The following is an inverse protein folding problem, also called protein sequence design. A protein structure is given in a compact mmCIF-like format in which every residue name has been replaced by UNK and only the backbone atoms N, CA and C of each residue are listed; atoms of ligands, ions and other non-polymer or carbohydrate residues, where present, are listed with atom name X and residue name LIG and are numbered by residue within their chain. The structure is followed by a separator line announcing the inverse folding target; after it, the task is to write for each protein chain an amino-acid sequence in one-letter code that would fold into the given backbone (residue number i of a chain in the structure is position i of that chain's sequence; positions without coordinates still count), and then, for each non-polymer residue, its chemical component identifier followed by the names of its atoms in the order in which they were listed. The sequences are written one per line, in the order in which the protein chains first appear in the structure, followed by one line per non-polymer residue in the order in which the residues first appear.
data_IF_164894479804
#
_entry.id   IF_164894479804
#
_cell.length_a   1.000
_cell.length_b   1.000
_cell.length_c   1.000
_cell.angle_alpha   90.00
_cell.angle_beta   90.00
_cell.angle_gamma   90.00
#
_symmetry.space_group_name_H-M   'P 1'
#
loop_
_entity.id
_entity.type
_entity.pdbx_description
1 polymer ?
#
# COMPACT_ATOMS: atom_id res chain seq x y z
N UNK A 1 10.78 14.39 -4.45
CA UNK A 1 9.32 14.85 -4.40
C UNK A 1 8.77 13.33 -3.75
N UNK A 2 8.01 13.14 -2.91
CA UNK A 2 6.97 11.89 -2.59
C UNK A 2 5.97 11.83 -3.56
N UNK A 3 5.51 10.22 -3.52
CA UNK A 3 4.89 10.31 -4.23
C UNK A 3 3.52 9.94 -3.06
N UNK A 4 2.42 10.42 -3.15
CA UNK A 4 1.35 10.12 -2.40
C UNK A 4 0.94 10.79 -0.85
N UNK A 5 1.88 10.83 0.02
CA UNK A 5 2.34 11.16 1.25
C UNK A 5 3.49 11.83 1.34
N UNK A 6 3.60 12.77 2.66
CA UNK A 6 4.63 13.77 2.45
C UNK A 6 4.56 14.38 4.09
N UNK A 7 5.84 14.98 4.01
CA UNK A 7 6.05 15.52 5.71
C UNK A 7 4.61 16.78 5.95
N UNK A 8 3.70 17.16 5.41
CA UNK A 8 2.81 18.33 5.41
C UNK A 8 1.33 16.96 5.29
N UNK A 9 1.48 15.92 5.13
CA UNK A 9 0.27 14.93 5.10
C UNK A 9 -0.53 15.33 6.66
N UNK A 10 -2.04 15.15 6.44
CA UNK A 10 -2.33 15.66 7.76
C UNK A 10 -3.13 14.39 8.33
N UNK A 11 -2.99 13.24 8.96
CA UNK A 11 -3.76 12.09 9.10
C UNK A 11 -4.82 12.22 10.36
N UNK A 12 -5.98 11.46 9.44
CA UNK A 12 -7.43 11.02 10.67
C UNK A 12 -7.14 9.35 10.49
N UNK A 13 -7.21 9.13 12.14
CA UNK A 13 -7.15 7.35 12.22
C UNK A 13 -8.74 7.20 12.56
N UNK A 14 -9.34 6.59 11.46
CA UNK A 14 -10.70 5.64 12.10
C UNK A 14 -10.31 4.44 12.56
N UNK A 15 -10.82 4.33 14.04
CA UNK A 15 -11.16 3.13 14.57
C UNK A 15 -9.82 3.55 15.68
N UNK A 16 -9.96 4.78 15.84
CA UNK A 16 -8.12 5.11 16.79
C UNK A 16 -8.39 4.43 18.11
N UNK A 17 -9.93 4.54 18.80
CA UNK A 17 -9.80 4.01 20.50
C UNK A 17 -9.57 2.09 20.36
N UNK A 18 -9.72 1.72 19.04
CA UNK A 18 -9.51 0.19 19.07
C UNK A 18 -7.57 0.34 19.69
N UNK A 19 -7.47 -1.21 20.04
CA UNK A 19 -5.95 -1.26 20.17
C UNK A 19 -5.31 -0.97 18.79
N UNK A 20 -5.23 -1.97 17.50
CA UNK A 20 -4.58 -1.59 16.69
C UNK A 20 -4.30 0.09 15.90
N UNK A 21 -5.54 0.53 16.06
CA UNK A 21 -5.89 2.12 15.50
C UNK A 21 -4.88 2.98 16.82
N UNK A 22 -4.68 2.47 18.02
CA UNK A 22 -4.07 3.18 18.85
C UNK A 22 -2.74 3.13 18.64
N UNK A 23 -2.53 1.76 18.76
CA UNK A 23 -0.62 1.47 18.75
C UNK A 23 -0.75 2.34 17.54
N UNK A 24 -1.03 2.03 16.25
CA UNK A 24 -0.62 2.25 15.00
C UNK A 24 -0.43 3.72 14.90
N UNK A 25 -1.47 4.60 15.02
CA UNK A 25 -2.14 6.19 15.35
C UNK A 25 -0.57 6.60 16.33
N UNK A 26 0.23 5.75 17.46
CA UNK A 26 1.29 6.18 18.15
C UNK A 26 2.06 5.96 17.42
N UNK A 27 2.41 5.30 16.89
CA UNK A 27 3.89 4.70 16.02
C UNK A 27 3.87 5.90 14.77
N UNK A 28 2.94 6.21 14.04
CA UNK A 28 2.96 6.91 13.01
C UNK A 28 3.38 8.02 13.76
N UNK A 29 2.50 8.94 14.52
CA UNK A 29 3.32 10.22 15.15
C UNK A 29 4.64 9.82 15.67
N UNK A 30 4.90 8.98 16.50
CA UNK A 30 6.38 8.78 16.90
C UNK A 30 7.36 8.57 15.60
N UNK A 31 7.06 8.45 14.18
CA UNK A 31 8.21 8.60 12.82
C UNK A 31 8.00 9.88 12.41
N UNK A 32 7.52 11.04 13.22
CA UNK A 32 7.26 11.89 12.47
C UNK A 32 5.99 12.50 11.58
N UNK A 33 5.00 11.42 11.72
CA UNK A 33 3.76 11.80 10.73
C UNK A 33 2.86 12.70 11.60
N UNK A 34 1.85 13.82 10.86
CA UNK A 34 1.02 14.76 11.85
C UNK A 34 -0.06 13.66 11.68
N UNK A 35 -0.32 13.22 13.05
CA UNK A 35 -1.46 12.07 13.00
C UNK A 35 -2.38 13.31 14.02
N UNK A 36 -3.63 14.29 13.32
CA UNK A 36 -4.01 15.63 13.60
C UNK A 36 -5.49 14.40 14.52
N UNK A 37 -5.90 13.68 14.36
CA UNK A 37 -7.29 13.73 14.40
C UNK A 37 -7.69 11.96 14.59
N UNK A 38 -7.99 11.79 15.42
CA UNK A 38 -8.78 9.95 15.24
C UNK A 38 -10.17 10.05 15.22
N UNK A 39 -10.85 9.21 14.85
CA UNK A 39 -12.49 8.99 14.95
C UNK A 39 -13.01 7.73 15.44
N UNK A 40 -13.74 7.95 16.37
CA UNK A 40 -15.03 6.57 16.61
C UNK A 40 -15.81 7.06 17.50
N UNK A 41 -17.29 6.62 16.49
CA UNK A 41 -18.46 6.36 16.90
C UNK A 41 -18.88 6.96 18.42
N UNK A 42 -19.50 8.23 18.87
CA UNK A 42 -19.83 7.89 20.55
C UNK A 42 -18.36 8.06 21.39
N UNK A 43 -17.41 8.12 20.86
CA UNK A 43 -16.24 8.73 21.61
C UNK A 43 -15.61 10.46 21.19
N UNK A 44 -16.64 11.41 21.07
CA UNK A 44 -15.86 12.47 20.88
C UNK A 44 -15.48 12.86 22.00
N UNK A 45 -14.62 14.11 22.12
CA UNK A 45 -13.91 14.83 23.49
C UNK A 45 -13.15 13.87 24.11
N UNK A 46 -12.82 12.60 23.85
CA UNK A 46 -11.71 11.90 24.42
C UNK A 46 -10.29 11.79 23.37
N UNK A 47 -9.72 11.00 24.31
CA UNK A 47 -8.18 11.47 23.39
C UNK A 47 -7.12 10.19 23.54
N UNK A 48 -6.17 10.16 22.63
CA UNK A 48 -5.65 8.93 22.47
C UNK A 48 -4.16 9.31 22.16
N UNK A 49 -3.50 9.31 23.08
CA UNK A 49 -1.56 9.99 23.08
C UNK A 49 -1.92 11.23 22.88
N UNK A 50 -2.70 12.09 23.54
CA UNK A 50 -2.78 13.95 23.22
C UNK A 50 -3.79 13.63 21.47
N UNK A 51 -4.20 12.86 20.63
CA UNK A 51 -4.95 12.78 19.30
C UNK A 51 -6.55 13.28 19.93
N UNK A 52 -6.90 14.40 19.51
CA UNK A 52 -8.65 14.48 19.65
C UNK A 52 -9.42 13.23 18.84
N UNK A 53 -9.95 12.98 19.54
CA UNK A 53 -11.21 11.88 18.92
C UNK A 53 -12.38 12.76 18.76
N UNK A 54 -12.86 12.54 17.57
CA UNK A 54 -13.95 12.89 17.31
C UNK A 54 -15.20 11.97 17.02
N UNK A 55 -16.60 11.98 16.65
CA UNK A 55 -17.72 11.19 16.02
C UNK A 55 -17.47 10.89 14.91
N UNK A 56 -17.44 11.95 13.88
CA UNK A 56 -17.47 11.57 12.56
C UNK A 56 -15.74 12.17 11.83
N UNK A 57 -15.70 11.55 10.24
CA UNK A 57 -14.55 12.13 9.71
C UNK A 57 -14.84 13.59 8.90
N UNK A 58 -15.78 13.68 9.10
CA UNK A 58 -16.98 15.75 8.55
C UNK A 58 -15.88 16.56 9.86
N UNK A 59 -15.72 16.37 11.02
CA UNK A 59 -15.61 16.57 12.06
C UNK A 59 -14.43 17.24 12.36
N UNK A 60 -14.08 15.89 12.22
CA UNK A 60 -12.45 15.97 12.49
C UNK A 60 -11.93 16.93 11.16
N UNK A 61 -12.00 16.32 9.83
CA UNK A 61 -11.65 17.38 8.67
C UNK A 61 -12.22 19.07 8.64
N UNK A 62 -12.94 19.31 9.70
CA UNK A 62 -13.48 20.46 9.77
C UNK A 62 -12.74 21.62 11.17
N UNK A 63 -12.24 20.59 11.69
CA UNK A 63 -11.24 20.83 13.08
C UNK A 63 -9.78 21.02 12.82
N UNK A 64 -9.71 20.06 11.97
CA UNK A 64 -7.78 19.85 11.96
C UNK A 64 -7.71 19.77 10.32
N UNK A 65 -8.60 19.81 9.61
CA UNK A 65 -7.63 20.07 8.22
C UNK A 65 -6.95 19.04 7.38
N UNK A 66 -7.36 17.40 8.15
CA UNK A 66 -6.90 16.66 7.51
C UNK A 66 -7.02 15.93 6.10
N UNK A 67 -6.37 15.44 5.31
CA UNK A 67 -6.37 15.15 4.24
C UNK A 67 -6.54 13.85 3.70
N UNK A 68 -5.56 13.21 5.16
CA UNK A 68 -6.11 11.35 4.64
C UNK A 68 -5.94 11.00 5.60
N UNK A 69 -7.26 9.49 5.11
CA UNK A 69 -7.79 9.04 6.23
C UNK A 69 -6.92 7.64 6.53
N UNK A 70 -6.30 6.69 7.47
CA UNK A 70 -6.04 5.60 8.37
C UNK A 70 -6.97 4.94 8.81
N UNK A 71 -7.22 3.51 8.01
CA UNK A 71 -8.57 2.79 8.68
C UNK A 71 -8.12 1.66 9.71
N UNK A 72 -8.62 1.38 10.27
CA UNK A 72 -8.40 0.01 11.17
C UNK A 72 -10.01 -0.09 11.57
N UNK A 73 -11.44 0.05 11.31
CA UNK A 73 -12.41 -0.21 12.11
C UNK A 73 -12.75 -1.61 10.94
N UNK A 74 -13.63 -2.19 11.93
CA UNK A 74 -13.70 -3.76 11.51
C UNK A 74 -14.19 -4.10 10.15
N UNK A 75 -13.79 -5.54 9.74
CA UNK A 75 -14.26 -5.72 8.64
C UNK A 75 -16.23 -5.02 8.22
N UNK A 76 -16.89 -5.45 8.60
CA UNK A 76 -18.35 -5.62 8.53
C UNK A 76 -18.46 -3.74 8.33
N UNK A 77 -17.55 -2.86 8.94
CA UNK A 77 -18.05 -1.57 8.95
C UNK A 77 -16.92 -0.71 8.16
N UNK A 78 -16.05 -1.88 7.17
CA UNK A 78 -14.72 -0.89 6.96
C UNK A 78 -15.05 -0.10 5.51
N UNK A 79 -16.03 -0.54 4.93
CA UNK A 79 -16.84 -0.13 3.50
C UNK A 79 -17.22 1.02 3.78
N UNK A 80 -18.52 1.71 4.79
CA UNK A 80 -18.90 2.56 5.07
C UNK A 80 -17.81 4.19 5.47
N UNK A 81 -16.58 2.96 6.49
CA UNK A 81 -15.86 3.90 6.79
C UNK A 81 -15.27 4.56 5.75
N UNK A 82 -14.95 4.02 4.42
CA UNK A 82 -14.15 4.51 3.14
C UNK A 82 -14.96 5.17 2.54
N UNK A 83 -16.48 5.11 2.76
CA UNK A 83 -17.15 6.15 2.24
C UNK A 83 -17.30 7.41 2.91
N UNK A 84 -17.45 6.93 4.37
CA UNK A 84 -17.32 8.75 5.10
C UNK A 84 -16.08 9.11 5.15
N UNK A 85 -14.60 8.69 4.60
CA UNK A 85 -13.76 9.70 4.77
C UNK A 85 -14.11 10.26 3.10
N UNK A 86 -14.36 9.43 2.40
CA UNK A 86 -14.50 10.09 0.64
C UNK A 86 -15.81 11.52 0.96
N UNK A 87 -16.91 11.69 1.54
CA UNK A 87 -17.77 12.04 1.67
C UNK A 87 -17.59 13.39 2.41
N UNK A 88 -16.22 13.29 3.34
CA UNK A 88 -15.73 14.64 3.90
C UNK A 88 -14.90 14.92 3.03
N UNK A 89 -14.41 14.70 2.28
CA UNK A 89 -13.62 15.65 1.35
C UNK A 89 -12.24 15.04 1.25
N UNK A 90 -11.61 13.74 2.06
CA UNK A 90 -10.24 13.31 2.22
C UNK A 90 -10.09 12.74 0.16
N UNK A 91 -8.73 13.15 0.25
CA UNK A 91 -7.94 12.57 -0.78
C UNK A 91 -7.41 11.56 -0.77
N UNK A 92 -6.82 11.25 0.46
CA UNK A 92 -6.06 9.54 -0.07
C UNK A 92 -7.01 8.93 1.36
N UNK A 93 -6.89 7.72 1.23
CA UNK A 93 -7.68 6.57 1.98
C UNK A 93 -7.09 5.74 2.16
N UNK A 94 -6.30 5.19 3.23
CA UNK A 94 -5.66 3.77 3.38
C UNK A 94 -6.12 2.92 4.49
N UNK A 95 -6.80 1.89 3.54
CA UNK A 95 -7.27 1.28 4.56
C UNK A 95 -6.74 -0.57 4.95
N UNK A 96 -6.38 -0.33 5.52
CA UNK A 96 -5.85 -1.58 6.64
C UNK A 96 -6.48 -2.84 7.03
N UNK A 97 -7.47 -2.68 7.14
CA UNK A 97 -8.73 -3.86 7.37
C UNK A 97 -8.71 -5.07 6.19
N UNK A 98 -8.27 -6.01 6.78
CA UNK A 98 -8.67 -7.60 6.10
C UNK A 98 -9.49 -8.19 6.43
N UNK A 99 -10.86 -8.80 5.51
CA UNK A 99 -11.75 -9.49 5.18
C UNK A 99 -12.59 -8.83 5.42
N UNK A 100 -12.47 -7.48 4.25
CA UNK A 100 -14.10 -7.02 4.46
C UNK A 100 -14.61 -7.79 2.80
N UNK A 101 -16.06 -7.78 3.17
CA UNK A 101 -17.03 -8.52 2.16
C UNK A 101 -16.42 -7.92 0.44
N UNK A 102 -16.31 -8.58 -0.39
CA UNK A 102 -15.90 -8.24 -1.61
C UNK A 102 -16.96 -7.45 -2.11
N UNK A 103 -18.41 -7.87 -2.08
CA UNK A 103 -19.59 -7.43 -2.42
C UNK A 103 -19.46 -5.59 -1.82
N UNK A 104 -18.71 -5.70 -0.65
CA UNK A 104 -19.26 -4.13 -0.23
C UNK A 104 -17.93 -3.71 -0.67
N UNK A 105 -16.78 -4.16 -0.85
CA UNK A 105 -15.84 -3.26 -1.49
C UNK A 105 -15.97 -3.09 -3.04
N UNK A 106 -16.76 -3.79 -3.96
CA UNK A 106 -17.70 -3.17 -5.63
C UNK A 106 -18.68 -2.16 -4.92
N UNK A 107 -19.32 -2.04 -4.05
CA UNK A 107 -20.15 -1.23 -3.73
C UNK A 107 -18.91 0.78 -3.47
N UNK A 108 -17.85 0.18 -2.80
CA UNK A 108 -17.34 0.93 -2.40
C UNK A 108 -16.60 1.65 -3.89
N UNK A 109 -16.12 1.04 -4.58
CA UNK A 109 -15.22 0.62 -6.06
C UNK A 109 -16.00 1.82 -7.02
N UNK A 110 -17.79 1.00 -6.85
CA UNK A 110 -18.48 2.05 -7.83
C UNK A 110 -19.07 3.49 -7.01
N UNK A 111 -18.93 3.24 -5.90
CA UNK A 111 -19.09 4.82 -5.11
C UNK A 111 -18.20 5.94 -5.41
N UNK A 112 -16.81 5.25 -5.53
CA UNK A 112 -15.56 6.19 -5.71
C UNK A 112 -15.55 6.69 -6.98
N UNK A 113 -16.14 5.81 -8.14
CA UNK A 113 -15.65 6.04 -9.58
C UNK A 113 -15.80 7.86 -9.93
N UNK A 114 -14.89 8.45 -10.57
CA UNK A 114 -15.31 9.85 -10.90
C UNK A 114 -15.04 10.54 -9.94
N UNK A 115 -14.63 10.49 -8.55
CA UNK A 115 -14.61 11.39 -7.15
C UNK A 115 -13.00 11.43 -6.86
N UNK A 116 -12.62 12.35 -6.69
CA UNK A 116 -11.06 12.96 -6.57
C UNK A 116 -10.55 12.61 -5.42
N UNK A 117 -10.99 11.05 -5.03
CA UNK A 117 -10.57 10.18 -3.80
C UNK A 117 -9.67 8.96 -4.37
N UNK A 118 -8.46 8.55 -3.79
CA UNK A 118 -7.45 8.02 -4.35
C UNK A 118 -7.93 6.74 -2.73
N UNK A 119 -7.90 5.71 -3.24
CA UNK A 119 -7.91 4.14 -2.25
C UNK A 119 -6.64 3.65 -2.24
N UNK A 120 -5.79 3.28 -0.86
CA UNK A 120 -4.78 2.58 -0.63
C UNK A 120 -5.82 0.63 -0.34
N UNK A 121 -5.44 -0.36 -0.36
CA UNK A 121 -6.15 -1.11 0.46
C UNK A 121 -7.20 -1.45 -0.66
N UNK A 122 -8.05 -2.45 0.13
CA UNK A 122 -7.96 -2.70 1.88
C UNK A 122 -7.31 -3.92 1.78
N UNK A 123 -6.89 -4.23 3.00
CA UNK A 123 -5.74 -5.81 3.75
C UNK A 123 -4.38 -5.23 2.87
N UNK A 124 -4.09 -4.22 3.34
CA UNK A 124 -2.54 -3.47 3.37
C UNK A 124 -1.64 -2.68 4.20
N UNK A 125 -0.35 -3.04 4.15
CA UNK A 125 0.40 -2.49 5.45
C UNK A 125 0.13 -0.94 5.11
N UNK A 126 0.12 -0.36 4.62
CA UNK A 126 -0.18 1.43 3.92
C UNK A 126 0.75 1.43 3.20
N UNK A 127 1.37 2.99 3.81
CA UNK A 127 2.08 3.48 2.59
C UNK A 127 3.67 4.64 3.42
N UNK A 128 4.96 4.27 3.21
CA UNK A 128 5.66 5.39 3.67
C UNK A 128 6.46 5.69 2.95
N UNK A 129 6.85 7.33 3.00
CA UNK A 129 7.45 7.96 2.31
C UNK A 129 9.06 8.20 3.45
N UNK A 130 10.31 7.69 3.15
CA UNK A 130 11.12 7.66 4.13
C UNK A 130 11.44 8.72 4.33
N UNK A 131 11.89 9.10 5.85
CA UNK A 131 12.33 10.27 6.22
C UNK A 131 11.03 11.86 6.73
N UNK A 132 9.89 11.00 5.87
CA UNK A 132 8.44 11.98 5.45
C UNK A 132 7.04 11.72 6.27
N UNK A 133 6.84 10.63 5.99
CA UNK A 133 5.62 10.41 6.77
C UNK A 133 5.68 8.69 6.43
N UNK A 134 4.80 7.64 7.59
CA UNK A 134 4.68 6.68 7.66
C UNK A 134 2.90 6.50 8.07
N UNK A 135 1.97 6.18 7.42
CA UNK A 135 0.89 6.04 7.45
C UNK A 135 0.26 4.43 6.92
N UNK A 136 0.61 3.64 8.32
CA UNK A 136 -0.19 2.40 8.13
C UNK A 136 0.93 1.54 9.43
N UNK A 137 0.89 0.13 9.12
CA UNK A 137 1.77 -0.70 10.21
C UNK A 137 3.08 -1.01 9.67
N UNK A 138 3.88 -0.30 8.53
CA UNK A 138 5.19 -0.91 8.00
C UNK A 138 5.69 -0.39 9.39
N UNK A 139 7.21 -1.48 9.60
CA UNK A 139 7.95 -0.87 10.66
C UNK A 139 8.78 0.16 10.16
N UNK A 140 8.80 1.52 10.38
CA UNK A 140 9.74 2.50 10.59
C UNK A 140 10.99 2.65 10.23
N UNK A 141 11.29 1.20 11.10
CA UNK A 141 13.15 1.57 11.49
C UNK A 141 13.50 0.74 10.83
N UNK A 142 13.32 -0.54 9.74
CA UNK A 142 13.61 -1.11 8.34
C UNK A 142 14.03 -0.11 7.75
N UNK A 143 13.45 0.98 7.40
CA UNK A 143 13.91 1.83 6.26
C UNK A 143 14.46 2.86 6.19
N UNK A 144 15.50 3.30 5.23
CA UNK A 144 16.30 4.01 4.96
C UNK A 144 16.44 5.35 3.40
N UNK A 145 16.51 6.32 3.50
CA UNK A 145 16.01 6.68 2.53
C UNK A 145 17.26 6.73 1.60
N UNK A 146 16.60 6.46 0.03
CA UNK A 146 17.42 5.77 -1.21
C UNK A 146 16.23 6.14 -2.40
N UNK A 147 16.72 5.68 -3.00
CA UNK A 147 16.41 5.65 -4.73
C UNK A 147 15.39 4.90 -5.21
N UNK A 148 14.74 4.01 -4.49
CA UNK A 148 14.19 2.72 -5.21
C UNK A 148 12.21 3.23 -4.62
N UNK A 149 11.94 3.19 -5.17
CA UNK A 149 10.31 2.50 -5.28
C UNK A 149 9.83 1.01 -4.99
N UNK A 150 8.85 1.10 -3.62
CA UNK A 150 8.56 -0.34 -3.67
C UNK A 150 6.75 -0.23 -3.55
N UNK A 151 6.29 -1.27 -4.53
CA UNK A 151 4.91 -1.93 -4.70
C UNK A 151 4.56 -2.93 -4.47
N UNK A 152 3.56 -3.33 -3.72
CA UNK A 152 3.81 -4.47 -2.98
C UNK A 152 1.96 -5.16 -2.61
N UNK A 153 1.80 -6.13 -3.17
CA UNK A 153 0.70 -6.97 -2.27
C UNK A 153 0.77 -7.44 -0.87
N UNK A 154 2.11 -7.80 -0.71
CA UNK A 154 2.25 -8.42 0.18
C UNK A 154 3.21 -7.22 1.19
N UNK A 155 2.61 -7.43 2.66
CA UNK A 155 3.54 -6.43 4.13
C UNK A 155 4.12 -7.55 4.01
N UNK A 156 4.96 -8.78 4.37
CA UNK A 156 6.00 -9.69 4.94
C UNK A 156 7.35 -9.08 3.55
N UNK A 157 6.72 -9.30 2.49
CA UNK A 157 7.58 -9.42 1.44
C UNK A 157 8.35 -8.07 1.24
N UNK A 158 7.46 -7.37 1.50
CA UNK A 158 7.65 -5.50 1.26
C UNK A 158 9.15 -5.05 2.61
N UNK A 159 8.97 -6.09 3.55
CA UNK A 159 9.77 -5.64 4.60
C UNK A 159 11.02 -6.31 4.31
N UNK A 160 10.77 -7.51 3.82
CA UNK A 160 12.13 -8.02 3.31
C UNK A 160 12.82 -7.45 2.25
N UNK A 161 12.12 -6.91 1.36
CA UNK A 161 12.91 -6.12 0.11
C UNK A 161 13.34 -5.05 1.06
N UNK A 162 12.71 -4.05 1.40
CA UNK A 162 12.99 -2.83 2.26
C UNK A 162 14.41 -3.14 2.79
N UNK A 163 14.44 -4.41 3.73
CA UNK A 163 15.45 -4.80 4.40
C UNK A 163 16.90 -4.91 3.23
N UNK A 164 16.42 -5.54 3.02
CA UNK A 164 18.04 -5.88 1.92
C UNK A 164 18.21 -4.77 1.15
N UNK A 165 17.33 -3.63 0.57
CA UNK A 165 17.60 -1.88 -0.20
C UNK A 165 18.59 -1.52 1.20
N UNK A 166 17.86 -1.17 2.53
CA UNK A 166 18.55 -0.32 3.35
C UNK A 166 20.23 -1.52 3.81
N UNK A 167 19.92 -2.70 4.08
CA UNK A 167 21.35 -3.46 4.43
C UNK A 167 22.52 -3.34 3.03
N UNK A 168 21.87 -2.98 1.89
CA UNK A 168 22.89 -2.43 0.90
C UNK A 168 22.93 -1.21 0.86
N UNK A 169 22.50 -0.26 1.35
CA UNK A 169 22.74 1.18 0.99
C UNK A 169 22.13 1.87 -0.07
N UNK A 170 20.96 1.35 -0.77
CA UNK A 170 20.27 1.74 -1.67
C UNK A 170 19.29 2.67 -1.38
N UNK A 171 18.09 1.83 -0.07
CA UNK A 171 17.49 2.66 0.42
C UNK A 171 16.17 2.82 -0.82
N UNK A 172 15.09 3.36 0.13
CA UNK A 172 13.83 3.45 -0.55
C UNK A 172 13.33 5.02 -0.98
N UNK A 173 12.66 5.71 -1.70
CA UNK A 173 11.74 6.99 -2.17
C UNK A 173 10.55 6.29 -0.82
N UNK A 174 9.78 5.83 -1.51
CA UNK A 174 8.15 5.34 -0.95
C UNK A 174 8.16 4.09 -1.17
N UNK A 175 7.11 3.43 0.00
CA UNK A 175 6.78 2.20 -0.21
C UNK A 175 5.32 1.76 0.14
N UNK A 176 5.03 1.33 -1.45
CA UNK A 176 3.40 1.45 -1.14
C UNK A 176 2.90 -0.14 -1.01
N UNK A 177 2.04 0.04 0.03
CA UNK A 177 1.64 -1.46 0.03
C UNK A 177 0.03 -1.78 -0.83
N UNK A 178 -0.39 -2.22 -1.66
CA UNK A 178 -1.66 -2.01 -2.50
C UNK A 178 -2.75 -3.27 -1.91
N UNK A 179 -2.06 -3.83 -1.34
CA UNK A 179 -2.77 -5.36 -0.74
C UNK A 179 -3.14 -6.25 -1.33
N UNK A 180 -3.55 -7.70 -0.71
CA UNK A 180 -3.85 -9.19 -1.30
C UNK A 180 -5.67 -9.17 -1.69
N UNK A 181 -6.29 -8.27 -1.67
CA UNK A 181 -7.63 -8.02 -1.92
C UNK A 181 -8.11 -8.00 -3.45
N UNK A 182 -8.90 -9.27 -3.69
CA UNK A 182 -9.57 -9.49 -5.36
C UNK A 182 -9.65 -7.49 -5.71
N UNK A 183 -10.47 -7.25 -4.81
CA UNK A 183 -10.96 -5.84 -5.54
C UNK A 183 -10.46 -4.70 -4.81
N UNK A 184 -9.23 -4.05 -4.81
CA UNK A 184 -8.46 -3.17 -4.15
C UNK A 184 -8.69 -1.98 -4.54
N UNK A 185 -8.49 -0.80 -4.09
CA UNK A 185 -8.36 0.61 -4.97
C UNK A 185 -7.60 1.34 -5.27
N UNK A 186 -6.07 0.91 -5.35
CA UNK A 186 -5.34 1.12 -6.06
C UNK A 186 -4.24 -0.26 -6.52
N UNK A 187 -4.30 -0.32 -8.12
CA UNK A 187 -3.08 -1.05 -8.64
C UNK A 187 -2.03 -0.74 -8.88
N UNK A 188 -1.08 -1.63 -9.45
CA UNK A 188 -0.16 -1.76 -10.16
C UNK A 188 0.86 -0.73 -11.06
N UNK A 189 -0.28 -0.65 -11.95
CA UNK A 189 -0.31 0.31 -13.00
C UNK A 189 0.02 2.05 -12.47
N UNK A 190 -0.94 1.90 -11.59
CA UNK A 190 -1.50 3.39 -10.69
C UNK A 190 -0.21 3.77 -10.18
N UNK A 191 0.52 2.79 -9.45
CA UNK A 191 1.63 3.26 -8.49
C UNK A 191 2.53 3.46 -9.33
N UNK A 192 3.22 2.26 -10.18
CA UNK A 192 4.30 2.28 -11.58
C UNK A 192 4.06 4.19 -12.15
N UNK A 193 2.95 4.52 -12.60
CA UNK A 193 2.41 5.72 -13.11
C UNK A 193 3.34 7.38 -12.17
N UNK A 194 2.84 6.86 -10.70
CA UNK A 194 3.43 7.65 -9.71
C UNK A 194 5.07 7.62 -9.88
N UNK A 195 5.75 6.51 -9.51
CA UNK A 195 6.97 6.14 -9.67
C UNK A 195 7.89 6.63 -10.85
N UNK A 196 7.01 6.64 -11.93
CA UNK A 196 7.77 6.81 -13.37
C UNK A 196 8.35 8.06 -13.29
N UNK A 197 7.04 9.10 -12.70
CA UNK A 197 7.65 10.50 -12.66
C UNK A 197 7.98 11.08 -11.84
N UNK A 198 8.22 10.39 -10.78
CA UNK A 198 9.01 10.61 -9.54
C UNK A 198 10.57 11.13 -9.68
N UNK A 199 11.18 11.84 -9.79
CA UNK A 199 13.48 12.39 -9.82
C UNK A 199 13.62 11.68 -8.95
N UNK A 200 13.23 11.07 -7.89
CA UNK A 200 14.02 10.82 -6.55
C UNK A 200 13.66 9.25 -6.73
N UNK A 201 12.62 8.08 -7.64
CA UNK A 201 13.02 7.34 -7.88
C UNK A 201 13.93 7.08 -8.73
N UNK A 202 15.04 6.19 -8.91
CA UNK A 202 15.88 5.29 -9.64
C UNK A 202 15.73 3.92 -10.05
N UNK A 203 14.90 3.19 -9.84
CA UNK A 203 14.57 1.71 -9.52
C UNK A 203 13.06 1.41 -8.93
N UNK A 204 12.18 0.52 -9.29
CA UNK A 204 11.40 -0.03 -8.94
C UNK A 204 11.43 -1.40 -8.23
N UNK A 205 11.05 -1.66 -6.95
CA UNK A 205 10.85 -3.30 -6.90
C UNK A 205 9.22 -3.45 -6.80
N UNK A 206 8.47 -4.09 -7.51
CA UNK A 206 7.18 -4.73 -7.38
C UNK A 206 7.12 -6.28 -7.08
N UNK A 207 6.40 -6.47 -6.07
CA UNK A 207 5.88 -7.58 -5.71
C UNK A 207 4.59 -7.63 -5.69
N UNK A 208 4.58 -9.26 -6.63
CA UNK A 208 3.43 -9.45 -6.89
C UNK A 208 2.98 -10.99 -6.29
N UNK A 209 1.64 -11.87 -6.59
CA UNK A 209 1.74 -13.12 -6.30
C UNK A 209 1.09 -13.65 -7.13
N UNK A 210 0.55 -15.00 -7.13
CA UNK A 210 -0.01 -15.83 -7.74
C UNK A 210 -1.41 -15.08 -7.59
N UNK A 211 -2.48 -15.56 -8.80
CA UNK A 211 -4.48 -14.96 -9.19
C UNK A 211 -4.20 -13.75 -9.56
N UNK A 212 -5.44 -13.59 -10.50
CA UNK A 212 -5.85 -12.58 -10.99
C UNK A 212 -4.76 -11.75 -11.87
N UNK A 213 -4.68 -10.86 -12.97
CA UNK A 213 -4.11 -10.64 -13.60
C UNK A 213 -3.64 -9.22 -13.99
N UNK A 214 -3.24 -8.61 -12.88
CA UNK A 214 -2.33 -7.27 -11.99
C UNK A 214 -1.52 -7.18 -12.49
N UNK A 215 -0.43 -8.28 -12.48
CA UNK A 215 0.92 -8.36 -12.93
C UNK A 215 1.17 -8.42 -14.42
N UNK A 216 0.63 -8.96 -15.29
CA UNK A 216 0.31 -9.11 -16.25
C UNK A 216 -0.14 -7.68 -16.95
N UNK A 217 -1.19 -6.33 -16.71
CA UNK A 217 -1.35 -5.58 -16.63
C UNK A 217 -0.25 -4.45 -15.96
N UNK A 218 0.57 -4.96 -15.50
CA UNK A 218 1.84 -4.17 -14.95
C UNK A 218 2.51 -4.24 -15.70
N UNK A 219 3.02 -5.41 -16.58
CA UNK A 219 4.08 -5.75 -17.47
C UNK A 219 3.37 -4.74 -19.34
N UNK A 220 2.83 -4.71 -19.29
CA UNK A 220 2.07 -4.42 -20.33
C UNK A 220 2.54 -2.37 -20.35
N UNK A 221 1.72 -2.02 -19.23
CA UNK A 221 2.19 -0.29 -18.79
C UNK A 221 3.87 -0.50 -19.04
N UNK A 222 4.22 -1.26 -18.20
CA UNK A 222 6.34 -1.00 -17.94
C UNK A 222 6.38 -1.55 -19.33
N UNK A 223 6.57 -2.19 -20.15
CA UNK A 223 6.92 -1.89 -21.72
C UNK A 223 6.70 -0.89 -22.19
N UNK A 224 5.52 -0.36 -22.26
CA UNK A 224 5.12 0.95 -22.71
C UNK A 224 5.56 2.36 -22.17
N UNK A 225 5.47 2.34 -21.15
CA UNK A 225 5.70 3.81 -19.95
C UNK A 225 6.32 3.41 -19.13
N UNK A 226 7.20 2.51 -18.61
CA UNK A 226 8.31 2.93 -17.57
C UNK A 226 9.71 2.40 -18.11
N UNK A 227 10.43 3.67 -17.89
CA UNK A 227 12.05 3.88 -18.43
C UNK A 227 12.89 3.15 -17.36
N UNK A 228 12.30 3.55 -16.12
CA UNK A 228 13.86 2.96 -14.97
C UNK A 228 13.42 1.10 -15.12
N UNK A 229 14.50 1.15 -14.30
CA UNK A 229 14.77 -0.54 -13.88
C UNK A 229 13.84 -0.62 -12.69
N UNK A 230 12.95 -2.40 -13.32
CA UNK A 230 11.89 -2.15 -12.67
C UNK A 230 12.24 -4.14 -12.45
N UNK A 231 12.37 -4.38 -11.04
CA UNK A 231 12.67 -5.37 -10.51
C UNK A 231 11.44 -6.10 -9.67
N UNK A 232 11.32 -7.33 -10.45
CA UNK A 232 10.04 -8.06 -9.21
C UNK A 232 10.12 -9.39 -8.75
N UNK A 233 9.91 -10.07 -7.99
CA UNK A 233 9.30 -11.24 -7.20
C UNK A 233 8.15 -11.39 -7.29
N UNK A 234 7.24 -12.56 -7.80
CA UNK A 234 6.54 -13.43 -7.49
C UNK A 234 6.19 -14.23 -6.99
N UNK A 235 5.15 -14.33 -5.70
CA UNK A 235 4.96 -15.44 -4.56
C UNK A 235 4.04 -16.34 -5.04
N UNK A 236 4.31 -17.41 -4.52
CA UNK A 236 3.29 -18.58 -4.68
C UNK A 236 3.68 -19.61 -5.88
N UNK A 237 4.98 -19.66 -6.25
CA UNK A 237 5.73 -20.88 -7.33
C UNK A 237 5.70 -22.18 -7.04
N UNK A 238 5.45 -22.20 -5.59
CA UNK A 238 4.60 -24.27 -5.61
C UNK A 238 3.55 -24.05 -5.04
N UNK A 239 2.48 -23.33 -4.97
CA UNK A 239 1.12 -22.91 -5.00
C UNK A 239 0.08 -23.85 -5.36
N UNK A 240 -0.62 -25.20 -4.96
CA UNK A 240 -1.09 -25.86 -5.71
C UNK A 240 -2.81 -25.33 -6.36
N UNK A 241 -2.69 -25.66 -7.32
CA UNK A 241 -4.12 -25.35 -7.89
C UNK A 241 -5.12 -25.07 -7.36
N UNK A 242 -6.81 -24.29 -7.47
CA UNK A 242 -7.80 -23.75 -7.09
C UNK A 242 -7.34 -24.19 -5.01
N UNK A 243 -6.15 -23.76 -4.78
CA UNK A 243 -6.65 -23.54 -3.03
C UNK A 243 -5.97 -21.76 -2.99
N UNK A 244 -6.47 -21.52 -2.21
CA UNK A 244 -6.14 -19.99 -1.82
C UNK A 244 -4.89 -19.90 -0.73
N UNK A 245 -3.85 -19.14 -1.13
CA UNK A 245 -2.96 -19.10 -0.43
C UNK A 245 -2.81 -17.85 0.16
N UNK A 246 -2.75 -17.58 1.61
CA UNK A 246 -3.01 -16.27 2.48
C UNK A 246 -3.82 -15.29 2.11
N UNK A 247 -3.41 -14.57 1.14
CA UNK A 247 -4.53 -13.61 0.91
C UNK A 247 -5.77 -13.94 -0.37
N UNK A 248 -6.90 -13.17 0.13
CA UNK A 248 -7.95 -13.96 -0.95
C UNK A 248 -7.88 -13.88 -2.72
N UNK A 249 -7.16 -12.98 -2.80
CA UNK A 249 -6.77 -12.76 -4.48
C UNK A 249 -5.86 -13.40 -4.92
N UNK A 250 -5.32 -14.82 -4.07
CA UNK A 250 -3.92 -15.21 -4.35
C UNK A 250 -4.55 -16.46 -4.72
N UNK A 251 -5.29 -17.43 -5.56
CA UNK A 251 -5.98 -18.40 -5.88
C UNK A 251 -5.58 -18.49 -7.09
N UNK A 252 -4.96 -19.42 -7.83
CA UNK A 252 -5.01 -20.60 -9.32
C UNK A 252 -6.57 -20.67 -9.57
N UNK A 253 -6.90 -20.59 -10.39
CA UNK A 253 -8.30 -20.46 -10.88
C UNK A 253 -8.55 -21.04 -12.42
N UNK A 254 -8.86 -21.53 -12.72
CA UNK A 254 -9.18 -22.13 -14.30
C UNK A 254 -7.62 -22.20 -15.38
N UNK A 255 -6.71 -22.82 -14.22
CA UNK A 255 -5.10 -22.87 -15.12
C UNK A 255 -4.46 -21.40 -15.32
N UNK A 256 -5.51 -20.17 -14.97
CA UNK A 256 -4.60 -19.00 -15.29
C UNK A 256 -4.17 -18.37 -14.10
N UNK A 257 -3.16 -17.75 -14.15
CA UNK A 257 -2.72 -16.54 -12.99
C UNK A 257 -1.66 -17.16 -12.02
N UNK A 258 -0.55 -18.28 -12.59
CA UNK A 258 0.36 -18.99 -11.82
C UNK A 258 1.52 -18.14 -11.91
N UNK A 259 2.15 -18.03 -10.78
CA UNK A 259 3.35 -17.48 -10.85
C UNK A 259 4.19 -17.88 -12.06
N UNK A 260 4.74 -18.58 -12.80
CA UNK A 260 5.29 -19.33 -13.72
C UNK A 260 4.68 -18.41 -15.26
N UNK A 261 3.76 -18.22 -14.91
CA UNK A 261 3.20 -17.35 -16.14
C UNK A 261 3.58 -16.02 -15.57
N UNK A 262 3.06 -15.39 -14.86
CA UNK A 262 3.28 -13.70 -14.47
C UNK A 262 5.27 -13.75 -14.90
N UNK A 263 5.78 -13.94 -14.18
CA UNK A 263 7.02 -14.32 -14.53
C UNK A 263 7.53 -14.36 -16.08
N UNK A 264 7.26 -15.02 -16.65
CA UNK A 264 7.30 -15.00 -17.93
C UNK A 264 7.16 -13.78 -18.87
N UNK A 265 6.04 -13.62 -18.36
CA UNK A 265 5.07 -11.82 -19.12
C UNK A 265 5.80 -10.68 -18.57
N UNK A 266 6.23 -10.62 -17.17
CA UNK A 266 7.18 -9.68 -16.42
C UNK A 266 8.81 -9.82 -17.72
N UNK A 267 9.05 -10.78 -17.57
CA UNK A 267 10.69 -11.02 -18.10
C UNK A 267 10.26 -10.78 -19.56
N UNK A 268 9.45 -10.93 -20.32
CA UNK A 268 9.26 -10.53 -22.07
C UNK A 268 8.80 -9.12 -22.27
N UNK A 269 8.00 -8.32 -20.57
CA UNK A 269 8.31 -6.88 -20.76
C UNK A 269 9.64 -6.07 -20.33
N UNK A 270 10.94 -6.81 -20.33
CA UNK A 270 11.82 -6.38 -19.63
C UNK A 270 12.24 -5.85 -18.19
N UNK A 271 11.18 -6.58 -17.61
CA UNK A 271 11.71 -6.79 -16.35
C UNK A 271 12.27 -7.67 -15.74
N UNK A 272 13.48 -7.43 -15.02
CA UNK A 272 14.34 -8.33 -14.06
C UNK A 272 13.57 -9.23 -12.94
N UNK A 273 13.10 -10.27 -13.16
CA UNK A 273 12.09 -11.03 -12.24
C UNK A 273 13.66 -11.74 -11.37
N UNK A 274 13.18 -11.92 -9.77
CA UNK A 274 13.97 -12.58 -8.96
C UNK A 274 13.04 -14.11 -8.84
N UNK A 275 13.99 -15.03 -8.33
CA UNK A 275 13.10 -16.30 -7.98
C UNK A 275 13.30 -16.68 -6.68
N UNK A 276 13.97 -16.29 -6.12
CA UNK A 276 14.41 -16.07 -4.93
C UNK A 276 14.32 -14.61 -3.97
N UNK A 277 13.52 -14.76 -3.01
CA UNK A 277 12.96 -13.37 -2.35
C UNK A 277 14.35 -12.48 -1.57
N UNK A 278 15.38 -13.63 -1.31
CA UNK A 278 16.32 -12.94 -0.92
C UNK A 278 17.87 -12.43 -1.95
N UNK A 279 17.03 -12.35 -2.86
CA UNK A 279 17.84 -11.94 -4.04
C UNK A 279 17.34 -10.99 -4.56
N UNK A 280 16.27 -9.97 -4.07
CA UNK A 280 15.27 -8.82 -4.54
C UNK A 280 16.70 -7.46 -4.15
N UNK A 281 17.34 -7.73 -2.96
CA UNK A 281 18.16 -6.33 -3.08
C UNK A 281 19.59 -6.55 -4.29
N UNK A 282 20.09 -7.55 -3.93
CA UNK A 282 21.31 -7.72 -4.96
C UNK A 282 20.87 -7.62 -6.49
N UNK A 283 19.78 -7.86 -7.03
CA UNK A 283 18.80 -7.69 -8.16
C UNK A 283 19.09 -6.04 -8.86
N UNK A 284 18.52 -5.03 -7.39
CA UNK A 284 18.35 -4.05 -8.05
C UNK A 284 19.62 -3.48 -8.01
N UNK A 285 20.37 -3.87 -7.24
CA UNK A 285 22.27 -3.07 -6.92
C UNK A 285 22.79 -3.88 -8.51
N UNK A 286 22.11 -4.71 -9.26
CA UNK A 286 22.71 -5.12 -9.93
C UNK A 286 22.19 -4.43 -11.57
N UNK A 287 20.59 -4.00 -11.28
CA UNK A 287 19.54 -3.16 -12.16
C UNK A 287 20.82 -1.85 -12.33
N UNK A 288 21.05 -1.30 -11.03
CA UNK A 288 21.33 0.23 -11.39
C UNK A 288 22.82 0.52 -11.33
N UNK A 289 23.47 -0.60 -12.00
CA UNK A 289 25.04 -0.88 -12.34
C UNK A 289 25.55 -0.45 -11.14
N UNK A 290 25.56 -0.82 -10.18
CA UNK A 290 26.36 -0.59 -9.09
C UNK A 290 26.94 -1.88 -8.04
#
# INVERSE_FOLDING_TARGET
MSILVNKNTRVVVQGITGKEGSFHATQCKAYGTKVVAGVTPGKAGQEVEGIPVFNTVRDAVKKTECDTSLIFVPPPFAGDAILEAADAGIKLVICITEGIPVNDMVRVKRALRGRDVRLIGPNCPGVITVDEAKIGIMPGFIHKRGAVGVVSRSGTLTYEAVHQLSTLGLGETTCVGIGGDPVNGTNFVDVLALFEKDPETQAIVMIGEIGGDAEEKAADFIKKHVRKPVVSFIAGITAPPGRRMGHAGAIISGGQGTASEKMKTLEAAGVRVCRNPAEIGATVQAALGR
#
